data_IF_189877011710
#
_entry.id   IF_189877011710
#
_cell.length_a   1.000
_cell.length_b   1.000
_cell.length_c   1.000
_cell.angle_alpha   90.00
_cell.angle_beta   90.00
_cell.angle_gamma   90.00
#
_symmetry.space_group_name_H-M   'P 1'
#
loop_
_entity.id
_entity.type
_entity.pdbx_description
1 polymer ?
#
# COMPACT_ATOMS: atom_id res chain seq x y z
N UNK A 1 20.44 42.72 30.88
CA UNK A 1 21.15 41.19 30.71
C UNK A 1 21.84 40.67 31.14
N UNK A 2 23.56 41.32 31.36
CA UNK A 2 24.52 40.79 31.84
C UNK A 2 24.35 40.12 33.10
N UNK A 3 23.45 40.99 34.31
CA UNK A 3 23.28 40.38 35.52
C UNK A 3 22.85 39.04 35.63
N UNK A 4 21.48 39.02 34.72
CA UNK A 4 20.71 37.87 34.64
C UNK A 4 21.60 36.58 34.29
N UNK A 5 22.25 36.89 33.07
CA UNK A 5 23.69 35.88 32.90
C UNK A 5 24.61 35.11 34.04
N UNK A 6 24.71 35.88 34.82
CA UNK A 6 25.90 35.75 35.75
C UNK A 6 25.01 34.86 37.03
N UNK A 7 23.53 34.68 37.19
CA UNK A 7 22.68 34.43 37.84
C UNK A 7 22.41 33.12 37.33
N UNK A 8 22.54 32.75 36.04
CA UNK A 8 22.01 31.51 35.39
C UNK A 8 23.33 30.31 35.85
N UNK A 9 22.84 29.22 36.02
CA UNK A 9 23.97 28.01 35.75
C UNK A 9 24.82 27.56 35.19
N UNK A 10 25.94 27.70 35.35
CA UNK A 10 27.40 27.52 33.92
C UNK A 10 27.36 26.44 33.19
N UNK A 11 26.84 25.57 34.06
CA UNK A 11 26.83 24.11 33.61
C UNK A 11 25.61 23.44 33.08
N UNK A 12 25.95 23.00 31.79
CA UNK A 12 24.74 22.46 31.17
C UNK A 12 23.94 21.26 32.24
N UNK A 13 24.79 20.55 33.31
CA UNK A 13 23.93 19.71 34.01
C UNK A 13 23.16 20.67 34.66
N UNK A 14 23.16 21.69 35.32
CA UNK A 14 22.81 22.38 36.28
C UNK A 14 21.43 23.03 35.70
N UNK A 15 21.73 23.29 35.17
CA UNK A 15 20.68 23.94 33.50
C UNK A 15 19.76 23.18 34.01
N UNK A 16 19.96 21.97 33.02
CA UNK A 16 19.20 21.03 33.25
C UNK A 16 17.96 20.32 34.30
N UNK A 17 18.96 20.39 35.40
CA UNK A 17 18.80 20.05 37.11
C UNK A 17 17.12 21.06 37.02
N UNK A 18 17.46 22.60 37.04
CA UNK A 18 16.72 23.72 36.86
C UNK A 18 15.76 23.79 35.96
N UNK A 19 15.60 23.35 34.65
CA UNK A 19 14.78 22.96 33.82
C UNK A 19 14.20 21.72 34.04
N UNK A 20 14.02 20.77 34.84
CA UNK A 20 13.63 19.45 35.26
C UNK A 20 12.55 20.08 36.69
N UNK A 21 13.35 20.96 37.17
CA UNK A 21 12.49 21.24 38.48
C UNK A 21 11.30 22.11 38.09
N UNK A 22 11.56 23.00 37.30
CA UNK A 22 10.64 23.88 36.64
C UNK A 22 9.58 22.86 36.22
N UNK A 23 9.49 22.32 35.36
CA UNK A 23 9.00 20.86 34.79
C UNK A 23 7.81 20.28 35.35
N UNK A 24 8.63 19.82 36.69
CA UNK A 24 8.33 19.35 37.76
C UNK A 24 6.94 19.88 38.44
N UNK A 25 7.41 21.20 38.83
CA UNK A 25 6.31 21.91 39.09
C UNK A 25 5.00 22.47 38.35
N UNK A 26 4.07 21.57 38.34
CA UNK A 26 2.96 21.66 37.81
C UNK A 26 1.55 22.93 37.58
N UNK A 27 2.36 23.87 38.83
CA UNK A 27 1.12 24.71 39.32
C UNK A 27 1.65 26.37 37.99
N UNK A 28 2.99 26.22 37.66
CA UNK A 28 3.42 27.13 36.85
C UNK A 28 2.44 27.76 35.41
N UNK A 29 1.82 29.24 35.48
CA UNK A 29 1.08 29.23 34.10
C UNK A 29 2.02 28.70 32.80
N UNK A 30 3.54 29.07 32.77
CA UNK A 30 4.19 29.07 31.74
C UNK A 30 4.23 27.42 31.16
N UNK A 31 4.38 26.44 31.92
CA UNK A 31 3.90 25.17 32.19
C UNK A 31 2.48 24.57 31.22
N UNK A 32 1.18 25.41 31.46
CA UNK A 32 0.05 25.43 30.39
C UNK A 32 0.36 25.90 29.18
N UNK A 33 1.50 27.19 28.66
CA UNK A 33 1.84 27.34 27.31
C UNK A 33 2.67 26.15 27.17
N UNK A 34 3.64 25.70 27.68
CA UNK A 34 4.00 24.73 27.27
C UNK A 34 3.38 23.58 26.72
N UNK A 35 2.38 23.36 27.40
CA UNK A 35 1.47 21.63 27.13
C UNK A 35 0.84 22.14 25.99
N UNK A 36 0.22 23.79 25.99
CA UNK A 36 -0.53 23.72 24.70
C UNK A 36 0.17 24.09 23.41
N UNK A 37 1.73 24.42 23.36
CA UNK A 37 2.17 24.58 22.02
C UNK A 37 3.01 23.00 22.26
N UNK A 38 2.63 21.86 22.97
CA UNK A 38 3.31 20.16 22.91
C UNK A 38 4.62 20.05 23.41
N UNK A 39 5.49 21.18 23.99
CA UNK A 39 6.58 20.68 24.43
C UNK A 39 6.70 20.05 25.65
N UNK A 40 5.51 20.10 26.70
CA UNK A 40 5.46 19.09 27.72
C UNK A 40 4.38 17.70 27.28
N UNK A 41 4.69 16.74 27.25
CA UNK A 41 4.05 15.57 26.98
C UNK A 41 2.73 15.35 28.34
N UNK A 42 1.66 15.86 28.04
CA UNK A 42 0.72 15.15 28.88
C UNK A 42 0.21 13.97 29.55
N UNK A 43 0.52 13.22 30.28
CA UNK A 43 -0.29 11.89 30.59
C UNK A 43 -1.20 11.16 29.31
N UNK A 44 -2.04 11.81 28.53
CA UNK A 44 -3.12 11.64 28.01
C UNK A 44 -2.41 11.52 26.41
N UNK A 45 -1.09 12.59 26.30
CA UNK A 45 -0.40 12.07 25.03
C UNK A 45 0.97 10.61 25.20
N UNK A 46 1.08 10.60 26.36
CA UNK A 46 2.14 9.49 26.33
C UNK A 46 1.36 8.25 26.20
N UNK A 47 -0.28 8.20 26.59
CA UNK A 47 -1.23 6.63 26.76
C UNK A 47 -1.04 6.60 24.69
N UNK A 48 -0.90 7.86 24.14
CA UNK A 48 -1.41 7.74 22.48
C UNK A 48 0.06 7.91 22.19
N UNK A 49 1.06 8.04 22.54
CA UNK A 49 2.17 8.00 22.27
C UNK A 49 2.53 6.59 22.38
N UNK A 50 1.93 5.46 23.22
CA UNK A 50 2.48 4.12 23.37
C UNK A 50 1.48 3.07 22.72
N UNK A 51 -0.08 3.40 22.35
CA UNK A 51 -0.52 3.13 21.45
C UNK A 51 0.16 3.22 20.56
N UNK A 52 0.03 4.05 19.73
CA UNK A 52 0.58 4.32 18.40
C UNK A 52 1.74 3.23 18.50
N UNK A 53 2.87 3.20 19.50
CA UNK A 53 4.02 2.67 18.94
C UNK A 53 3.65 1.06 19.29
N UNK A 54 2.89 0.51 19.88
CA UNK A 54 2.10 -1.09 20.27
C UNK A 54 1.53 -1.16 18.33
N UNK A 55 0.83 -0.22 17.98
CA UNK A 55 -0.12 -0.57 16.71
C UNK A 55 1.04 -0.80 15.44
N UNK A 56 2.58 -0.07 15.29
CA UNK A 56 3.50 0.17 14.84
C UNK A 56 4.34 -1.40 15.44
N UNK A 57 4.43 -2.01 16.08
CA UNK A 57 5.12 -2.87 16.29
C UNK A 57 4.39 -3.99 15.91
N UNK A 58 3.11 -4.02 16.05
CA UNK A 58 2.22 -5.25 15.27
C UNK A 58 2.42 -5.01 14.00
N UNK A 59 2.08 -3.83 13.38
CA UNK A 59 2.17 -3.89 11.82
C UNK A 59 3.48 -3.90 11.52
N UNK A 60 4.47 -4.14 12.01
CA UNK A 60 5.94 -4.71 12.06
C UNK A 60 5.97 -6.33 12.14
N UNK A 61 5.52 -6.57 12.85
CA UNK A 61 4.98 -8.06 13.09
C UNK A 61 4.33 -8.84 11.75
N UNK A 62 2.94 -7.97 11.54
CA UNK A 62 2.50 -8.90 10.67
C UNK A 62 3.20 -8.50 9.40
N UNK A 63 3.96 -7.46 9.11
CA UNK A 63 5.14 -7.34 7.85
C UNK A 63 5.76 -8.80 7.50
N UNK A 64 6.28 -8.80 8.87
CA UNK A 64 7.72 -10.05 8.83
C UNK A 64 7.17 -11.19 8.91
N UNK A 65 5.85 -11.75 9.17
CA UNK A 65 5.45 -13.29 9.73
C UNK A 65 5.02 -13.51 8.03
N UNK A 66 4.34 -12.17 7.48
CA UNK A 66 4.38 -12.49 6.09
C UNK A 66 5.01 -12.42 4.98
N UNK A 67 6.32 -12.08 5.29
CA UNK A 67 7.71 -12.09 4.65
C UNK A 67 7.80 -13.50 4.98
N UNK A 68 7.73 -14.28 6.28
CA UNK A 68 8.46 -15.33 5.98
C UNK A 68 7.48 -16.73 5.48
N UNK A 69 6.48 -16.42 5.66
CA UNK A 69 5.33 -17.49 5.03
C UNK A 69 5.09 -17.69 3.25
N UNK A 70 5.89 -16.77 2.63
CA UNK A 70 6.68 -17.22 0.96
C UNK A 70 5.78 -17.99 0.03
N UNK A 71 4.43 -17.15 0.31
CA UNK A 71 3.34 -17.87 -0.68
C UNK A 71 2.72 -17.04 -2.01
N UNK A 72 1.82 -17.53 -2.79
CA UNK A 72 1.36 -16.26 -3.65
C UNK A 72 0.36 -15.41 -2.76
N UNK A 73 -0.48 -15.48 -1.96
CA UNK A 73 -1.43 -15.24 -1.10
C UNK A 73 -0.32 -14.11 -0.08
N UNK A 74 0.76 -14.12 -0.08
CA UNK A 74 1.85 -13.39 0.70
C UNK A 74 2.05 -12.08 0.18
N UNK A 75 1.80 -11.94 -1.15
CA UNK A 75 1.92 -11.17 -2.00
C UNK A 75 0.90 -9.53 -2.51
N UNK A 76 -0.47 -10.27 -1.88
CA UNK A 76 -1.92 -9.71 -1.97
C UNK A 76 -1.79 -9.22 -0.90
N UNK A 77 -1.61 -10.08 0.10
CA UNK A 77 -1.27 -9.41 1.73
C UNK A 77 -0.96 -8.53 1.87
N UNK A 78 0.22 -8.40 1.10
CA UNK A 78 1.75 -7.19 1.63
C UNK A 78 0.84 -6.04 0.78
N UNK A 79 0.37 -6.42 -0.26
CA UNK A 79 -0.10 -5.26 -1.35
C UNK A 79 -1.51 -4.47 -0.42
N UNK A 80 -2.03 -5.27 0.18
CA UNK A 80 -2.77 -4.85 0.94
C UNK A 80 -2.51 -3.92 2.69
N UNK A 81 -1.49 -4.39 2.81
CA UNK A 81 -0.67 -4.00 4.04
C UNK A 81 -0.42 -2.45 3.75
N UNK A 82 0.26 -2.24 2.51
CA UNK A 82 1.02 -0.87 1.74
C UNK A 82 -0.07 -0.28 0.92
N UNK A 83 -0.98 -1.02 0.64
CA UNK A 83 -2.45 0.54 0.36
C UNK A 83 -2.91 0.61 1.69
N UNK A 84 -2.99 0.05 2.89
CA UNK A 84 -3.89 0.30 3.60
C UNK A 84 -3.07 1.81 4.82
N UNK A 85 -1.49 1.61 4.52
CA UNK A 85 -0.60 2.85 5.27
C UNK A 85 -0.44 3.49 4.64
N UNK A 86 -0.37 3.44 3.13
CA UNK A 86 0.00 4.80 1.93
C UNK A 86 -1.08 5.68 2.42
N UNK A 87 -1.62 6.33 2.84
CA UNK A 87 -2.34 7.39 2.60
C UNK A 87 -2.09 9.06 2.40
N UNK A 88 -2.93 9.77 1.46
CA UNK A 88 -2.32 10.64 1.04
C UNK A 88 -1.62 11.76 1.61
N UNK A 89 -1.93 12.17 3.22
CA UNK A 89 -1.40 12.68 3.99
C UNK A 89 -0.25 12.57 5.22
N UNK A 90 0.48 11.37 5.17
CA UNK A 90 1.34 10.51 5.43
C UNK A 90 2.61 10.42 4.58
N UNK A 91 3.55 11.38 5.15
CA UNK A 91 5.22 11.21 3.93
C UNK A 91 5.73 9.47 4.22
N UNK A 92 5.61 9.28 2.91
CA UNK A 92 6.26 7.86 2.35
C UNK A 92 7.39 7.13 3.06
N UNK A 93 8.69 8.45 3.30
CA UNK A 93 9.64 8.26 3.29
C UNK A 93 10.13 7.82 5.14
N UNK A 94 8.66 8.46 5.80
CA UNK A 94 8.68 8.38 7.35
C UNK A 94 8.29 6.61 7.78
N UNK A 95 6.64 6.91 6.75
CA UNK A 95 6.38 5.35 7.05
C UNK A 95 7.41 4.10 6.68
N UNK A 96 8.23 4.45 4.96
CA UNK A 96 8.98 3.05 4.78
C UNK A 96 10.34 3.02 6.03
N UNK A 97 10.68 4.11 6.87
CA UNK A 97 11.46 4.23 8.02
C UNK A 97 10.79 3.24 8.84
N UNK A 98 9.49 3.58 9.31
CA UNK A 98 9.09 3.03 10.57
C UNK A 98 8.97 1.79 10.62
N UNK A 99 8.25 1.33 9.45
CA UNK A 99 7.21 0.12 9.16
C UNK A 99 8.59 -1.18 8.32
N UNK A 100 9.70 -0.52 8.13
CA UNK A 100 11.13 -1.72 7.03
C UNK A 100 10.75 -2.24 5.48
N UNK A 101 9.96 -0.56 4.93
CA UNK A 101 9.05 -0.82 3.75
C UNK A 101 10.00 0.05 2.74
N UNK A 102 10.04 -0.41 1.20
CA UNK A 102 10.60 -0.11 0.33
C UNK A 102 9.57 1.19 -0.24
N UNK A 103 10.14 2.47 -0.11
CA UNK A 103 9.78 3.45 -0.48
C UNK A 103 8.54 3.14 -1.98
N UNK A 104 9.49 2.42 -3.38
CA UNK A 104 8.90 2.50 -4.29
C UNK A 104 7.15 1.38 -4.36
N UNK A 105 7.21 0.33 -3.09
CA UNK A 105 6.51 0.04 -2.80
C UNK A 105 5.03 0.58 -1.97
N UNK A 106 5.68 1.72 -1.54
CA UNK A 106 4.30 2.90 -0.36
C UNK A 106 4.21 3.44 -1.58
N UNK A 107 4.49 4.16 -2.46
CA UNK A 107 4.09 4.63 -3.62
C UNK A 107 3.29 3.86 -4.47
N UNK A 108 3.57 2.91 -5.45
CA UNK A 108 2.51 1.85 -5.43
C UNK A 108 1.16 1.87 -4.52
N UNK A 109 1.66 1.72 -3.76
CA UNK A 109 0.46 1.56 -2.53
C UNK A 109 -0.58 2.36 -2.42
N UNK A 110 0.40 3.37 -2.31
CA UNK A 110 -0.51 5.20 -2.72
C UNK A 110 -1.86 4.74 -3.81
N UNK A 111 -0.44 4.63 -4.98
CA UNK A 111 -1.63 4.79 -6.41
C UNK A 111 -2.73 3.93 -6.43
N UNK A 112 -2.60 2.66 -6.40
CA UNK A 112 -3.47 1.81 -6.35
C UNK A 112 -4.60 1.96 -4.88
N UNK A 113 -4.57 2.53 -3.80
CA UNK A 113 -5.60 3.20 -2.75
C UNK A 113 -6.44 4.36 -3.80
N UNK A 114 -5.48 4.99 -4.16
CA UNK A 114 -6.54 5.94 -5.18
C UNK A 114 -7.33 5.14 -5.98
N UNK A 115 -6.73 4.66 -6.86
CA UNK A 115 -7.78 4.31 -8.18
C UNK A 115 -8.66 3.08 -7.47
N UNK A 116 -8.63 2.55 -6.31
CA UNK A 116 -9.77 2.00 -5.74
C UNK A 116 -10.94 2.83 -5.14
N UNK A 117 -10.16 4.24 -4.18
CA UNK A 117 -11.32 4.99 -4.03
C UNK A 117 -11.95 5.86 -4.85
N UNK A 118 -10.87 6.29 -6.07
CA UNK A 118 -11.91 6.88 -7.13
C UNK A 118 -12.74 6.14 -7.85
N UNK A 119 -13.01 4.82 -7.70
CA UNK A 119 -13.83 3.90 -8.73
C UNK A 119 -12.97 2.97 -10.05
N UNK A 120 -11.54 3.46 -10.08
CA UNK A 120 -11.21 2.78 -11.60
C UNK A 120 -10.62 1.59 -11.43
N UNK A 121 -10.79 1.19 -9.78
CA UNK A 121 -10.36 -0.48 -9.98
C UNK A 121 -11.18 -1.41 -8.81
N UNK A 122 -11.13 -2.55 -9.18
CA UNK A 122 -12.21 -3.41 -8.37
C UNK A 122 -11.23 -3.33 -7.00
N UNK A 123 -11.79 -3.77 -6.22
CA UNK A 123 -11.78 -3.70 -4.36
C UNK A 123 -9.67 -3.83 -4.03
N UNK A 124 -9.48 -3.68 -2.64
CA UNK A 124 -8.28 -3.55 -2.33
C UNK A 124 -7.31 -4.92 -2.48
N UNK A 125 -8.33 -6.05 -2.56
CA UNK A 125 -7.78 -7.19 -2.93
C UNK A 125 -7.97 -7.86 -4.21
N UNK A 126 -8.16 -7.07 -4.93
CA UNK A 126 -8.07 -7.57 -6.65
C UNK A 126 -6.86 -6.99 -6.99
N UNK A 127 -5.85 -8.08 -7.72
CA UNK A 127 -5.23 -8.31 -8.34
C UNK A 127 -5.52 -8.87 -9.88
N UNK A 128 -5.36 -7.74 -10.96
CA UNK A 128 -5.46 -7.96 -12.35
C UNK A 128 -4.29 -9.03 -12.46
N UNK A 129 -4.48 -10.59 -12.93
CA UNK A 129 -3.16 -11.37 -13.00
C UNK A 129 -2.47 -10.98 -14.33
N UNK A 130 -1.32 -10.85 -14.38
CA UNK A 130 -0.20 -10.51 -15.60
C UNK A 130 -0.90 -11.32 -16.79
N UNK A 131 -1.52 -11.23 -18.06
CA UNK A 131 -1.59 -11.97 -18.96
C UNK A 131 -0.02 -11.91 -19.72
N UNK A 132 0.32 -13.19 -20.43
CA UNK A 132 1.16 -12.91 -20.48
C UNK A 132 1.63 -12.12 -21.82
N UNK A 133 2.77 -11.75 -22.76
CA UNK A 133 2.78 -10.67 -23.70
C UNK A 133 1.80 -11.17 -24.59
N UNK A 134 1.83 -12.48 -25.00
CA UNK A 134 1.19 -13.02 -26.52
C UNK A 134 -0.41 -13.11 -25.86
N UNK A 135 -0.48 -12.99 -24.90
CA UNK A 135 -2.33 -12.93 -24.83
C UNK A 135 -2.95 -11.84 -25.45
N UNK A 136 -4.02 -11.94 -26.14
CA UNK A 136 -5.06 -10.71 -26.34
C UNK A 136 -5.19 -9.91 -25.63
N UNK A 137 -5.47 -8.60 -25.90
CA UNK A 137 -5.86 -7.33 -25.35
C UNK A 137 -6.97 -7.75 -24.99
N UNK A 138 -7.61 -6.95 -23.75
CA UNK A 138 -9.24 -7.14 -23.06
C UNK A 138 -9.84 -6.58 -24.47
N UNK A 139 -9.82 -5.99 -25.20
CA UNK A 139 -11.09 -5.14 -26.36
C UNK A 139 -10.76 -6.43 -26.95
N UNK A 140 -9.74 -6.97 -27.60
CA UNK A 140 -10.01 -8.07 -28.49
C UNK A 140 -10.67 -9.29 -27.68
N UNK A 141 -10.12 -9.34 -26.72
CA UNK A 141 -10.85 -10.87 -25.91
C UNK A 141 -12.62 -10.51 -26.42
N UNK A 142 -12.95 -9.47 -25.97
CA UNK A 142 -14.34 -8.68 -26.12
C UNK A 142 -14.84 -8.49 -27.28
N UNK A 143 -13.78 -8.35 -28.55
CA UNK A 143 -14.52 -8.33 -29.59
C UNK A 143 -14.34 -10.25 -30.38
N UNK A 144 -13.68 -10.55 -29.77
CA UNK A 144 -13.81 -12.08 -29.99
C UNK A 144 -15.03 -12.67 -29.54
N UNK A 145 -15.48 -12.46 -28.34
CA UNK A 145 -16.78 -13.02 -27.54
C UNK A 145 -17.62 -12.53 -28.24
N UNK A 146 -18.11 -11.17 -28.96
CA UNK A 146 -19.42 -10.62 -29.25
C UNK A 146 -19.09 -11.65 -30.66
N UNK A 147 -18.13 -11.50 -31.11
CA UNK A 147 -18.25 -11.91 -32.56
C UNK A 147 -18.86 -13.56 -32.74
N UNK A 148 -18.39 -14.36 -31.69
CA UNK A 148 -18.85 -15.66 -31.05
C UNK A 148 -20.34 -15.62 -30.72
N UNK A 149 -20.44 -14.76 -30.14
CA UNK A 149 -22.01 -14.60 -29.30
C UNK A 149 -23.09 -14.31 -30.51
N UNK A 150 -22.54 -13.41 -31.79
CA UNK A 150 -23.51 -12.80 -32.40
C UNK A 150 -24.77 -13.90 -33.32
N UNK A 151 -25.53 -13.40 -33.15
CA UNK A 151 -26.68 -13.85 -33.83
C UNK A 151 -26.21 -14.25 -35.54
N UNK A 152 -26.29 -15.69 -36.01
CA UNK A 152 -26.13 -16.00 -37.34
C UNK A 152 -24.42 -16.66 -36.91
N UNK A 153 -23.63 -16.98 -36.51
CA UNK A 153 -22.58 -17.29 -36.70
C UNK A 153 -22.90 -18.96 -36.13
N UNK A 154 -22.44 -19.86 -36.90
CA UNK A 154 -22.59 -21.47 -36.81
C UNK A 154 -21.22 -21.27 -35.95
N UNK A 155 -21.48 -22.32 -34.57
CA UNK A 155 -21.26 -22.34 -33.47
C UNK A 155 -21.00 -24.51 -33.92
N UNK A 156 -19.51 -24.56 -33.74
CA UNK A 156 -19.31 -26.29 -33.74
C UNK A 156 -20.36 -26.43 -32.71
N UNK A 157 -21.64 -27.19 -33.08
CA UNK A 157 -22.07 -27.57 -32.42
C UNK A 157 -21.72 -29.25 -31.92
N UNK A 158 -20.59 -29.97 -31.91
CA UNK A 158 -19.90 -30.82 -31.60
C UNK A 158 -20.51 -32.30 -32.54
N UNK A 159 -20.75 -31.66 -33.87
CA UNK A 159 -21.18 -32.82 -34.89
C UNK A 159 -19.45 -32.87 -35.79
N UNK A 160 -19.55 -34.36 -36.07
CA UNK A 160 -18.35 -34.63 -36.74
C UNK A 160 -18.60 -33.93 -38.00
N UNK A 161 -19.36 -33.40 -38.66
CA UNK A 161 -19.42 -32.66 -40.14
C UNK A 161 -18.84 -30.81 -39.55
N UNK A 162 -18.57 -30.86 -38.26
CA UNK A 162 -18.22 -28.93 -37.76
C UNK A 162 -16.76 -29.54 -38.22
N UNK A 163 -16.01 -30.32 -38.18
CA UNK A 163 -14.54 -30.63 -38.28
C UNK A 163 -14.21 -31.38 -39.63
N UNK A 164 -14.98 -30.63 -40.99
CA UNK A 164 -14.13 -31.20 -42.19
C UNK A 164 -12.88 -30.26 -42.47
N UNK A 165 -12.19 -31.56 -42.46
CA UNK A 165 -10.86 -30.71 -43.33
C UNK A 165 -10.70 -30.69 -44.57
N UNK A 166 -11.15 -29.61 -45.17
CA UNK A 166 -10.96 -29.40 -46.47
C UNK A 166 -9.51 -29.06 -47.09
N UNK A 167 -9.23 -30.38 -48.21
CA UNK A 167 -7.72 -30.32 -48.67
C UNK A 167 -7.89 -29.95 -49.92
N UNK A 168 -7.26 -28.16 -50.35
CA UNK A 168 -6.98 -27.55 -51.11
C UNK A 168 -5.86 -27.61 -52.12
N UNK A 169 -5.70 -28.20 -53.02
CA UNK A 169 -4.72 -28.51 -53.25
C UNK A 169 -3.00 -28.63 -52.85
N UNK A 170 -2.03 -28.52 -53.69
CA UNK A 170 -1.21 -29.15 -53.33
C UNK A 170 -0.11 -28.33 -52.23
N UNK A 171 -0.16 -26.93 -52.08
CA UNK A 171 1.01 -25.89 -51.93
C UNK A 171 0.45 -24.88 -50.89
N UNK A 172 -0.55 -24.69 -50.12
CA UNK A 172 -1.05 -23.53 -49.12
C UNK A 172 -1.83 -23.63 -48.38
N UNK A 173 -1.09 -24.03 -47.30
CA UNK A 173 -1.14 -24.26 -45.74
C UNK A 173 -2.44 -23.11 -45.33
N UNK A 174 -3.79 -23.01 -45.50
CA UNK A 174 -4.25 -21.76 -44.75
C UNK A 174 -4.93 -22.29 -43.51
N UNK A 175 -4.06 -22.77 -42.21
CA UNK A 175 -4.95 -23.24 -41.45
C UNK A 175 -5.64 -22.39 -40.83
N UNK A 176 -6.99 -22.97 -40.94
CA UNK A 176 -8.17 -22.54 -39.91
C UNK A 176 -7.82 -23.32 -38.62
N UNK A 177 -6.80 -22.57 -37.59
CA UNK A 177 -6.50 -23.16 -36.11
C UNK A 177 -7.66 -22.55 -35.83
N UNK A 178 -8.66 -23.63 -35.30
CA UNK A 178 -9.52 -23.86 -33.95
C UNK A 178 -8.48 -24.36 -33.00
N UNK A 179 -7.56 -23.42 -32.52
CA UNK A 179 -6.56 -23.67 -31.31
C UNK A 179 -7.63 -23.72 -29.86
N UNK A 180 -7.70 -24.90 -29.26
CA UNK A 180 -8.36 -25.44 -27.80
C UNK A 180 -7.07 -24.59 -26.70
#
# INVERSE_FOLDING_TARGET
>A
MRKIKESLPKTPTKRAAVIYAYIKDQKSPTINILRNVKVITTPEDKIVDSTNSNIIKNIQEIISTTKKQRSKTTTTVMDIITTSVSSENISKKHVGRKLGLNNKRLSRGRQHRASVLQLDNASWSFTKRKTRSDALNDINKKLVYDFWISPGMSRPTGNKNDIQRMRTGPNNLFLMLFMF
#
